data_IF_303212655665
#
_entry.id   IF_303212655665
#
_cell.length_a   1.000
_cell.length_b   1.000
_cell.length_c   1.000
_cell.angle_alpha   90.00
_cell.angle_beta   90.00
_cell.angle_gamma   90.00
#
_symmetry.space_group_name_H-M   'P 1'
#
loop_
_entity.id
_entity.type
_entity.pdbx_description
1 polymer ?
2 non-polymer ?
3 non-polymer ?
#
# COMPACT_ATOMS: atom_id res chain seq x y z
N UNK A 2 -18.29 5.21 -10.11
CA UNK A 2 -17.78 5.63 -11.45
C UNK A 2 -16.55 6.56 -11.32
N UNK A 3 -15.80 6.37 -10.23
CA UNK A 3 -14.61 7.16 -9.92
C UNK A 3 -13.33 6.42 -10.27
N UNK A 4 -12.54 7.03 -11.14
CA UNK A 4 -11.28 6.46 -11.59
C UNK A 4 -10.10 6.62 -10.63
N UNK A 5 -9.16 5.68 -10.73
CA UNK A 5 -7.96 5.71 -9.92
C UNK A 5 -6.75 5.44 -10.80
N UNK A 6 -5.81 6.38 -10.81
CA UNK A 6 -4.61 6.22 -11.58
C UNK A 6 -3.53 5.70 -10.65
N UNK A 7 -2.75 4.75 -11.16
CA UNK A 7 -1.71 4.10 -10.39
C UNK A 7 -0.30 4.41 -10.88
N UNK A 8 0.55 4.90 -9.98
CA UNK A 8 1.93 5.23 -10.33
C UNK A 8 2.82 4.15 -9.76
N UNK A 9 3.63 3.52 -10.61
CA UNK A 9 4.53 2.44 -10.16
C UNK A 9 5.99 2.88 -10.31
N UNK A 10 6.73 2.96 -9.20
CA UNK A 10 8.12 3.42 -9.27
C UNK A 10 9.15 2.43 -8.74
N UNK A 11 10.29 2.38 -9.42
CA UNK A 11 11.38 1.51 -9.02
C UNK A 11 11.12 0.04 -9.23
N UNK A 12 12.13 -0.80 -9.03
CA UNK A 12 11.94 -2.24 -9.19
C UNK A 12 10.73 -2.59 -8.34
N UNK A 13 10.92 -2.55 -7.02
CA UNK A 13 9.87 -2.86 -6.08
C UNK A 13 8.53 -2.30 -6.53
N UNK A 14 8.50 -0.99 -6.78
CA UNK A 14 7.25 -0.40 -7.21
C UNK A 14 6.64 -1.15 -8.37
N UNK A 15 7.41 -1.27 -9.44
CA UNK A 15 6.96 -1.93 -10.66
C UNK A 15 6.79 -3.43 -10.65
N UNK A 16 7.28 -4.10 -9.63
CA UNK A 16 7.11 -5.53 -9.57
C UNK A 16 5.85 -5.95 -8.82
N UNK A 17 5.52 -5.24 -7.74
CA UNK A 17 4.31 -5.57 -7.04
C UNK A 17 3.21 -5.07 -7.98
N UNK A 18 3.57 -4.12 -8.84
CA UNK A 18 2.64 -3.53 -9.78
C UNK A 18 2.27 -4.49 -10.88
N UNK A 19 3.26 -5.20 -11.39
CA UNK A 19 3.10 -6.19 -12.46
C UNK A 19 2.09 -7.23 -11.95
N UNK A 20 2.37 -7.76 -10.77
CA UNK A 20 1.51 -8.74 -10.12
C UNK A 20 0.11 -8.17 -9.91
N UNK A 21 0.03 -6.92 -9.46
CA UNK A 21 -1.24 -6.25 -9.22
C UNK A 21 -2.12 -6.34 -10.47
N UNK A 22 -1.57 -5.93 -11.61
CA UNK A 22 -2.33 -5.96 -12.86
C UNK A 22 -2.52 -7.37 -13.37
N UNK A 23 -1.74 -8.30 -12.86
CA UNK A 23 -1.90 -9.66 -13.30
C UNK A 23 -3.16 -10.16 -12.61
N UNK A 24 -3.28 -9.83 -11.31
CA UNK A 24 -4.40 -10.24 -10.47
C UNK A 24 -5.73 -9.61 -10.88
N UNK A 25 -5.78 -8.30 -11.01
CA UNK A 25 -7.03 -7.66 -11.41
C UNK A 25 -7.48 -8.16 -12.76
N UNK A 26 -6.53 -8.38 -13.66
CA UNK A 26 -6.87 -8.87 -14.99
C UNK A 26 -7.65 -10.18 -14.87
N UNK A 27 -7.07 -11.13 -14.14
CA UNK A 27 -7.69 -12.43 -13.93
C UNK A 27 -9.14 -12.28 -13.50
N UNK A 28 -9.37 -11.38 -12.56
CA UNK A 28 -10.71 -11.17 -12.03
C UNK A 28 -11.71 -10.60 -13.03
N UNK A 29 -11.34 -9.53 -13.72
CA UNK A 29 -12.25 -8.92 -14.68
C UNK A 29 -12.24 -9.64 -16.03
N UNK A 30 -11.77 -10.87 -16.04
CA UNK A 30 -11.74 -11.64 -17.28
C UNK A 30 -11.04 -11.01 -18.47
N UNK A 31 -10.00 -10.23 -18.21
CA UNK A 31 -9.26 -9.62 -19.29
C UNK A 31 -8.06 -10.48 -19.60
N UNK A 32 -7.68 -10.56 -20.86
CA UNK A 32 -6.52 -11.34 -21.26
C UNK A 32 -5.34 -10.38 -21.18
N UNK A 33 -4.11 -10.91 -21.28
CA UNK A 33 -2.91 -10.07 -21.23
C UNK A 33 -2.92 -8.95 -22.27
N UNK A 34 -4.12 -8.60 -22.73
CA UNK A 34 -4.35 -7.55 -23.72
C UNK A 34 -5.80 -7.07 -23.63
N UNK A 35 -6.75 -7.87 -24.12
CA UNK A 35 -8.14 -7.44 -24.07
C UNK A 35 -9.29 -8.45 -24.09
N UNK A 36 -10.16 -8.29 -23.08
CA UNK A 36 -11.40 -9.06 -22.82
C UNK A 36 -11.54 -10.55 -23.14
N UNK A 45 -21.63 -8.20 -14.35
CA UNK A 45 -21.66 -6.78 -14.03
C UNK A 45 -20.64 -6.44 -12.95
N UNK A 46 -19.55 -5.81 -13.39
CA UNK A 46 -18.45 -5.38 -12.53
C UNK A 46 -18.04 -3.99 -13.02
N UNK A 47 -17.32 -3.25 -12.19
CA UNK A 47 -16.86 -1.91 -12.59
C UNK A 47 -15.38 -1.97 -12.95
N UNK A 48 -15.10 -2.00 -14.25
CA UNK A 48 -13.72 -2.07 -14.73
C UNK A 48 -13.12 -0.68 -14.84
N UNK A 49 -13.97 0.29 -15.17
CA UNK A 49 -13.57 1.68 -15.34
C UNK A 49 -12.62 2.21 -14.27
N UNK A 50 -12.94 1.97 -13.02
CA UNK A 50 -12.13 2.47 -11.92
C UNK A 50 -10.63 2.29 -12.15
N UNK A 51 -10.23 1.09 -12.54
CA UNK A 51 -8.82 0.80 -12.75
C UNK A 51 -8.36 0.68 -14.19
N UNK A 52 -9.32 0.49 -15.11
CA UNK A 52 -9.04 0.35 -16.53
C UNK A 52 -9.62 1.45 -17.43
N UNK A 53 -9.22 1.38 -18.69
CA UNK A 53 -9.66 2.34 -19.71
C UNK A 53 -10.08 1.57 -20.95
N UNK A 54 -11.20 1.98 -21.54
CA UNK A 54 -11.72 1.33 -22.74
C UNK A 54 -10.89 1.70 -23.96
N UNK A 55 -10.20 0.71 -24.51
CA UNK A 55 -9.37 0.92 -25.68
C UNK A 55 -10.18 1.37 -26.89
N UNK A 56 -9.50 2.03 -27.83
CA UNK A 56 -10.14 2.53 -29.06
C UNK A 56 -10.35 1.34 -30.01
N UNK A 57 -10.43 0.15 -29.44
CA UNK A 57 -10.63 -1.10 -30.18
C UNK A 57 -11.39 -2.13 -29.35
N UNK A 58 -12.33 -1.66 -28.54
CA UNK A 58 -13.13 -2.54 -27.69
C UNK A 58 -12.24 -3.49 -26.86
N UNK A 59 -11.02 -3.04 -26.56
CA UNK A 59 -10.05 -3.80 -25.75
C UNK A 59 -9.82 -3.04 -24.44
N UNK A 60 -8.97 -3.59 -23.55
CA UNK A 60 -8.70 -2.92 -22.27
C UNK A 60 -7.24 -2.64 -21.95
N UNK A 61 -7.02 -1.57 -21.19
CA UNK A 61 -5.68 -1.18 -20.76
C UNK A 61 -5.75 -0.49 -19.40
N UNK A 62 -4.81 -0.79 -18.51
CA UNK A 62 -4.74 -0.23 -17.16
C UNK A 62 -4.27 1.23 -17.03
N UNK A 63 -4.93 1.99 -16.15
CA UNK A 63 -4.58 3.39 -15.89
C UNK A 63 -3.30 3.37 -15.05
N UNK A 64 -2.25 2.81 -15.61
CA UNK A 64 -1.02 2.74 -14.85
C UNK A 64 0.14 3.39 -15.55
N UNK A 65 0.98 4.01 -14.73
CA UNK A 65 2.16 4.69 -15.18
C UNK A 65 3.37 3.97 -14.63
N UNK A 66 4.15 3.32 -15.50
CA UNK A 66 5.34 2.61 -15.05
C UNK A 66 6.57 3.52 -15.16
N UNK A 67 7.04 4.01 -14.02
CA UNK A 67 8.20 4.92 -13.99
C UNK A 67 9.36 4.25 -13.29
N UNK A 68 10.54 4.32 -13.89
CA UNK A 68 11.72 3.70 -13.34
C UNK A 68 12.94 4.47 -13.83
N UNK A 69 14.06 4.37 -13.12
CA UNK A 69 15.26 5.10 -13.50
C UNK A 69 16.29 4.20 -14.14
N UNK A 70 15.87 3.00 -14.50
CA UNK A 70 16.76 2.04 -15.13
C UNK A 70 15.88 1.11 -15.95
N UNK A 71 16.33 0.72 -17.14
CA UNK A 71 15.58 -0.16 -18.03
C UNK A 71 15.38 -1.62 -17.64
N UNK A 72 16.32 -2.19 -16.89
CA UNK A 72 16.19 -3.59 -16.55
C UNK A 72 14.77 -4.09 -16.27
N UNK A 73 14.19 -3.66 -15.14
CA UNK A 73 12.85 -4.09 -14.71
C UNK A 73 11.69 -3.88 -15.68
N UNK A 74 11.63 -2.71 -16.29
CA UNK A 74 10.56 -2.41 -17.23
C UNK A 74 10.62 -3.24 -18.51
N UNK A 75 11.80 -3.66 -18.90
CA UNK A 75 11.92 -4.46 -20.11
C UNK A 75 11.60 -5.93 -19.86
N UNK A 76 11.61 -6.31 -18.59
CA UNK A 76 11.28 -7.67 -18.17
C UNK A 76 9.78 -7.78 -18.31
N UNK A 77 9.10 -6.70 -17.95
CA UNK A 77 7.66 -6.63 -18.05
C UNK A 77 7.32 -6.62 -19.53
N UNK A 78 8.04 -5.78 -20.26
CA UNK A 78 7.79 -5.66 -21.69
C UNK A 78 8.19 -6.92 -22.47
N UNK A 79 9.22 -7.61 -22.04
CA UNK A 79 9.58 -8.83 -22.74
C UNK A 79 8.85 -9.99 -22.01
N UNK A 80 7.64 -9.71 -21.51
CA UNK A 80 6.84 -10.70 -20.79
C UNK A 80 5.48 -10.97 -21.45
N UNK A 81 4.66 -11.85 -20.84
CA UNK A 81 3.34 -12.18 -21.39
C UNK A 81 2.35 -11.03 -21.39
N UNK A 82 2.59 -10.01 -20.55
CA UNK A 82 1.68 -8.86 -20.47
C UNK A 82 2.15 -7.59 -21.13
N UNK A 83 3.28 -7.68 -21.82
CA UNK A 83 3.82 -6.52 -22.50
C UNK A 83 2.74 -5.81 -23.31
N UNK A 84 1.80 -6.59 -23.84
CA UNK A 84 0.73 -6.03 -24.65
C UNK A 84 -0.41 -5.38 -23.87
N UNK A 85 -0.43 -5.58 -22.54
CA UNK A 85 -1.49 -5.01 -21.71
C UNK A 85 -1.30 -3.51 -21.50
N UNK A 86 -0.17 -3.13 -20.91
CA UNK A 86 0.11 -1.75 -20.61
C UNK A 86 0.02 -0.81 -21.80
N UNK A 87 -0.31 0.45 -21.50
CA UNK A 87 -0.42 1.51 -22.49
C UNK A 87 1.03 1.95 -22.76
N UNK A 88 1.55 1.60 -23.94
CA UNK A 88 2.92 1.94 -24.33
C UNK A 88 3.42 3.34 -24.00
N UNK A 89 2.59 4.37 -24.22
CA UNK A 89 3.02 5.74 -23.94
C UNK A 89 3.01 6.07 -22.45
N UNK A 90 2.78 5.08 -21.60
CA UNK A 90 2.75 5.30 -20.17
C UNK A 90 3.98 4.75 -19.47
N UNK A 91 4.90 4.22 -20.26
CA UNK A 91 6.14 3.63 -19.78
C UNK A 91 7.32 4.61 -19.86
N UNK A 92 7.81 5.10 -18.72
CA UNK A 92 8.93 6.02 -18.76
C UNK A 92 10.24 5.55 -18.10
N UNK A 93 11.36 5.86 -18.78
CA UNK A 93 12.70 5.49 -18.31
C UNK A 93 13.71 6.63 -18.50
N UNK A 94 14.47 6.95 -17.45
CA UNK A 94 15.46 8.03 -17.53
C UNK A 94 16.61 7.60 -18.41
N UNK A 101 18.79 6.34 -8.67
CA UNK A 101 20.23 6.52 -8.70
C UNK A 101 20.94 5.71 -7.63
N UNK A 102 20.16 5.29 -6.63
CA UNK A 102 20.60 4.50 -5.48
C UNK A 102 20.35 5.33 -4.22
N UNK A 103 20.46 6.64 -4.38
CA UNK A 103 20.27 7.55 -3.28
C UNK A 103 18.90 8.17 -3.49
N UNK A 104 18.27 8.57 -2.39
CA UNK A 104 16.97 9.22 -2.43
C UNK A 104 17.19 10.60 -3.04
N UNK A 105 18.36 11.14 -2.79
CA UNK A 105 18.74 12.44 -3.30
C UNK A 105 18.79 12.37 -4.82
N UNK A 106 19.47 11.34 -5.32
CA UNK A 106 19.59 11.14 -6.77
C UNK A 106 18.23 10.89 -7.40
N UNK A 107 17.35 10.24 -6.64
CA UNK A 107 16.02 9.95 -7.12
C UNK A 107 15.16 11.20 -7.00
N UNK A 108 15.17 11.81 -5.84
CA UNK A 108 14.38 13.01 -5.69
C UNK A 108 14.83 13.99 -6.76
N UNK A 109 16.07 13.82 -7.19
CA UNK A 109 16.67 14.70 -8.19
C UNK A 109 16.08 14.57 -9.59
N UNK A 110 16.46 13.52 -10.30
CA UNK A 110 15.99 13.30 -11.66
C UNK A 110 14.51 13.60 -11.87
N UNK A 111 13.72 13.46 -10.82
CA UNK A 111 12.30 13.75 -10.96
C UNK A 111 12.17 15.16 -11.46
N UNK A 112 12.80 16.08 -10.71
CA UNK A 112 12.78 17.48 -11.06
C UNK A 112 13.27 17.61 -12.47
N UNK A 113 14.21 16.75 -12.84
CA UNK A 113 14.75 16.77 -14.19
C UNK A 113 13.75 16.21 -15.20
N UNK A 114 13.04 15.15 -14.81
CA UNK A 114 12.10 14.51 -15.71
C UNK A 114 10.66 15.02 -15.56
N UNK A 115 10.48 15.89 -14.58
CA UNK A 115 9.17 16.47 -14.31
C UNK A 115 8.26 16.46 -15.53
N UNK A 116 8.48 17.43 -16.41
CA UNK A 116 7.69 17.58 -17.62
C UNK A 116 7.39 16.28 -18.35
N UNK A 117 8.42 15.53 -18.70
CA UNK A 117 8.20 14.30 -19.44
C UNK A 117 7.23 13.38 -18.70
N UNK A 118 7.30 13.41 -17.37
CA UNK A 118 6.45 12.56 -16.53
C UNK A 118 4.99 12.97 -16.46
N UNK A 119 4.72 14.25 -16.24
CA UNK A 119 3.35 14.68 -16.15
C UNK A 119 2.60 14.62 -17.47
N UNK A 120 3.36 14.55 -18.56
CA UNK A 120 2.74 14.44 -19.86
C UNK A 120 1.92 13.14 -19.85
N UNK A 121 2.41 12.12 -19.13
CA UNK A 121 1.71 10.84 -19.03
C UNK A 121 0.74 10.93 -17.88
N UNK A 122 1.15 11.65 -16.83
CA UNK A 122 0.30 11.75 -15.66
C UNK A 122 -0.92 12.61 -15.96
N UNK A 123 -0.72 13.77 -16.57
CA UNK A 123 -1.83 14.66 -16.88
C UNK A 123 -2.73 14.08 -17.97
N UNK A 124 -2.19 13.28 -18.88
CA UNK A 124 -3.01 12.72 -19.96
C UNK A 124 -4.05 11.74 -19.45
N UNK A 125 -3.62 10.80 -18.62
CA UNK A 125 -4.52 9.82 -18.04
C UNK A 125 -5.41 10.61 -17.10
N UNK A 126 -4.86 11.71 -16.60
CA UNK A 126 -5.62 12.56 -15.70
C UNK A 126 -6.77 13.18 -16.48
N UNK A 127 -6.58 13.35 -17.78
CA UNK A 127 -7.64 13.91 -18.59
C UNK A 127 -8.64 12.81 -18.91
N UNK A 128 -8.14 11.71 -19.48
CA UNK A 128 -8.98 10.58 -19.83
C UNK A 128 -10.10 10.30 -18.85
N UNK A 129 -9.80 10.46 -17.57
CA UNK A 129 -10.81 10.23 -16.55
C UNK A 129 -11.83 11.36 -16.48
N UNK A 130 -13.10 11.00 -16.27
CA UNK A 130 -14.17 11.97 -16.21
C UNK A 130 -14.40 12.38 -14.77
N UNK A 131 -14.24 11.42 -13.86
CA UNK A 131 -14.40 11.66 -12.43
C UNK A 131 -13.26 10.99 -11.70
N UNK A 132 -12.08 11.60 -11.75
CA UNK A 132 -10.93 11.05 -11.08
C UNK A 132 -11.06 11.25 -9.58
N UNK A 133 -10.73 10.22 -8.82
CA UNK A 133 -10.77 10.30 -7.38
C UNK A 133 -9.36 10.67 -6.88
N UNK A 134 -8.37 9.85 -7.23
CA UNK A 134 -7.03 10.15 -6.79
C UNK A 134 -5.95 9.24 -7.34
N UNK A 135 -4.82 9.14 -6.62
CA UNK A 135 -3.71 8.32 -7.08
C UNK A 135 -3.18 7.27 -6.10
N UNK A 136 -2.79 6.12 -6.64
CA UNK A 136 -2.19 5.06 -5.85
C UNK A 136 -0.72 5.00 -6.30
N UNK A 137 0.18 5.05 -5.31
CA UNK A 137 1.60 5.03 -5.61
C UNK A 137 2.27 3.78 -5.04
N UNK A 138 2.56 2.81 -5.91
CA UNK A 138 3.22 1.57 -5.51
C UNK A 138 4.71 1.86 -5.53
N UNK A 139 5.41 1.54 -4.45
CA UNK A 139 6.82 1.84 -4.40
C UNK A 139 7.40 1.31 -3.10
N UNK A 140 8.70 1.47 -2.93
CA UNK A 140 9.39 1.03 -1.72
C UNK A 140 9.94 2.26 -0.99
N UNK A 141 10.13 2.15 0.32
CA UNK A 141 10.64 3.27 1.12
C UNK A 141 12.17 3.33 1.05
N UNK A 142 12.83 2.18 1.21
CA UNK A 142 14.29 2.11 1.14
C UNK A 142 14.58 2.33 -0.33
N UNK A 143 15.64 1.75 -0.87
CA UNK A 143 15.91 1.95 -2.28
C UNK A 143 16.07 3.42 -2.68
N UNK A 144 16.32 3.68 -3.96
CA UNK A 144 16.49 5.05 -4.41
C UNK A 144 15.31 5.68 -5.13
N UNK A 145 15.03 5.18 -6.34
CA UNK A 145 13.94 5.67 -7.16
C UNK A 145 12.60 5.74 -6.41
N UNK A 146 12.12 4.59 -5.94
CA UNK A 146 10.88 4.57 -5.20
C UNK A 146 10.81 5.71 -4.21
N UNK A 147 11.77 5.81 -3.30
CA UNK A 147 11.77 6.85 -2.28
C UNK A 147 12.12 8.25 -2.78
N UNK A 148 13.20 8.35 -3.56
CA UNK A 148 13.62 9.63 -4.08
C UNK A 148 12.63 10.21 -5.07
N UNK A 149 12.45 9.51 -6.19
CA UNK A 149 11.53 9.96 -7.21
C UNK A 149 10.13 10.00 -6.61
N UNK A 150 9.78 8.94 -5.89
CA UNK A 150 8.47 8.85 -5.27
C UNK A 150 8.08 9.97 -4.33
N UNK A 151 9.05 10.43 -3.53
CA UNK A 151 8.78 11.51 -2.59
C UNK A 151 8.54 12.77 -3.42
N UNK A 152 9.28 12.89 -4.52
CA UNK A 152 9.14 14.03 -5.39
C UNK A 152 7.74 14.10 -5.94
N UNK A 153 7.27 13.01 -6.53
CA UNK A 153 5.93 12.97 -7.09
C UNK A 153 4.92 13.37 -6.03
N UNK A 154 5.00 12.69 -4.88
CA UNK A 154 4.09 12.95 -3.77
C UNK A 154 4.01 14.41 -3.39
N UNK A 155 5.03 15.18 -3.72
CA UNK A 155 5.05 16.60 -3.42
C UNK A 155 4.41 17.35 -4.58
N UNK A 156 4.70 16.90 -5.79
CA UNK A 156 4.15 17.51 -6.99
C UNK A 156 2.66 17.22 -7.09
N UNK A 157 2.29 15.97 -6.87
CA UNK A 157 0.88 15.57 -6.93
C UNK A 157 0.07 16.42 -5.98
N UNK A 158 0.67 16.79 -4.86
CA UNK A 158 0.00 17.59 -3.83
C UNK A 158 -0.23 19.06 -4.26
N UNK A 159 0.19 19.38 -5.48
CA UNK A 159 0.04 20.74 -6.02
C UNK A 159 -0.72 20.73 -7.34
N UNK A 160 -0.24 19.95 -8.31
CA UNK A 160 -0.89 19.88 -9.63
C UNK A 160 -2.33 19.40 -9.53
N UNK A 161 -2.62 18.70 -8.43
CA UNK A 161 -3.94 18.17 -8.12
C UNK A 161 -4.06 18.29 -6.61
N UNK A 162 -4.75 19.31 -6.15
CA UNK A 162 -4.91 19.51 -4.71
C UNK A 162 -6.04 18.76 -4.06
N UNK A 163 -7.12 18.51 -4.81
CA UNK A 163 -8.30 17.83 -4.28
C UNK A 163 -8.15 16.32 -4.40
N UNK A 164 -7.57 15.90 -5.52
CA UNK A 164 -7.35 14.49 -5.80
C UNK A 164 -6.62 13.78 -4.66
N UNK A 165 -7.31 12.79 -4.09
CA UNK A 165 -6.81 12.01 -2.98
C UNK A 165 -5.58 11.19 -3.34
N UNK A 166 -4.77 10.83 -2.34
CA UNK A 166 -3.56 10.05 -2.59
C UNK A 166 -3.35 8.89 -1.61
N UNK A 167 -3.35 7.67 -2.12
CA UNK A 167 -3.10 6.51 -1.27
C UNK A 167 -1.88 5.79 -1.76
N UNK A 168 -1.24 5.04 -0.87
CA UNK A 168 -0.05 4.31 -1.30
C UNK A 168 0.18 2.98 -0.63
N UNK A 169 0.81 2.09 -1.39
CA UNK A 169 1.19 0.80 -0.89
C UNK A 169 2.70 0.92 -0.83
N UNK A 170 3.19 1.24 0.37
CA UNK A 170 4.61 1.44 0.61
C UNK A 170 5.27 0.19 1.18
N UNK A 171 6.29 -0.31 0.48
CA UNK A 171 6.99 -1.51 0.92
C UNK A 171 8.18 -1.15 1.79
N UNK A 172 8.07 -1.52 3.07
CA UNK A 172 9.12 -1.28 4.06
C UNK A 172 10.15 -2.41 3.98
N UNK A 173 11.46 -2.09 3.98
CA UNK A 173 12.53 -3.10 3.90
C UNK A 173 12.46 -4.21 4.92
N UNK A 174 13.11 -5.32 4.61
CA UNK A 174 13.12 -6.48 5.48
C UNK A 174 13.99 -6.27 6.72
N UNK A 175 13.33 -6.15 7.86
CA UNK A 175 13.99 -5.97 9.17
C UNK A 175 14.57 -4.58 9.37
N UNK A 179 21.30 -5.10 6.86
CA UNK A 179 20.82 -4.54 5.60
C UNK A 179 21.61 -5.09 4.43
N UNK A 180 21.76 -4.25 3.41
CA UNK A 180 22.49 -4.55 2.19
C UNK A 180 22.16 -3.43 1.24
N UNK A 181 21.95 -2.26 1.83
CA UNK A 181 21.65 -1.03 1.12
C UNK A 181 22.46 0.06 1.84
N UNK A 182 22.66 -0.15 3.14
CA UNK A 182 23.42 0.78 3.98
C UNK A 182 22.67 2.04 4.37
N UNK A 183 21.95 2.63 3.44
CA UNK A 183 21.22 3.85 3.76
C UNK A 183 19.71 3.74 3.76
N UNK A 184 19.19 2.52 3.85
CA UNK A 184 17.74 2.36 3.89
C UNK A 184 17.20 3.31 4.95
N UNK A 185 17.83 3.35 6.13
CA UNK A 185 17.34 4.25 7.18
C UNK A 185 17.40 5.74 6.83
N UNK A 186 18.03 6.06 5.70
CA UNK A 186 18.11 7.45 5.26
C UNK A 186 16.96 7.67 4.31
N UNK A 187 17.01 7.01 3.17
CA UNK A 187 15.94 7.14 2.19
C UNK A 187 14.60 7.02 2.92
N UNK A 188 14.48 6.01 3.77
CA UNK A 188 13.24 5.76 4.49
C UNK A 188 12.71 6.93 5.33
N UNK A 189 13.58 7.61 6.06
CA UNK A 189 13.10 8.74 6.86
C UNK A 189 12.67 9.86 5.91
N UNK A 190 13.51 10.11 4.92
CA UNK A 190 13.23 11.15 3.94
C UNK A 190 11.91 10.92 3.21
N UNK A 191 11.45 9.68 3.18
CA UNK A 191 10.19 9.38 2.51
C UNK A 191 9.02 9.41 3.49
N UNK A 192 9.19 8.76 4.64
CA UNK A 192 8.11 8.75 5.63
C UNK A 192 7.54 10.15 5.83
N UNK A 193 8.36 11.16 5.62
CA UNK A 193 7.91 12.54 5.79
C UNK A 193 6.84 12.84 4.72
N UNK A 194 7.22 12.61 3.46
CA UNK A 194 6.33 12.86 2.34
C UNK A 194 5.13 11.90 2.40
N UNK A 195 5.22 10.88 3.25
CA UNK A 195 4.13 9.92 3.40
C UNK A 195 3.23 10.37 4.53
N UNK A 196 3.76 11.22 5.39
CA UNK A 196 2.98 11.71 6.53
C UNK A 196 2.09 12.89 6.17
N UNK A 197 2.67 13.83 5.43
CA UNK A 197 1.99 15.04 5.06
C UNK A 197 1.54 15.16 3.62
N UNK A 198 2.11 14.34 2.74
CA UNK A 198 1.71 14.42 1.34
C UNK A 198 1.04 13.17 0.80
N UNK A 199 0.32 12.48 1.67
CA UNK A 199 -0.40 11.26 1.31
C UNK A 199 -1.57 11.13 2.26
N UNK A 200 -2.73 10.79 1.70
CA UNK A 200 -3.96 10.62 2.47
C UNK A 200 -4.06 9.30 3.25
N UNK A 201 -3.64 8.19 2.62
CA UNK A 201 -3.73 6.85 3.22
C UNK A 201 -2.40 6.15 2.93
N UNK A 202 -1.95 5.32 3.87
CA UNK A 202 -0.66 4.65 3.71
C UNK A 202 -0.64 3.15 3.99
N UNK A 203 -1.08 2.31 3.06
CA UNK A 203 -1.06 0.88 3.36
C UNK A 203 0.35 0.37 3.53
N UNK A 204 0.72 0.08 4.77
CA UNK A 204 2.07 -0.37 5.07
C UNK A 204 2.28 -1.88 4.88
N UNK A 205 3.23 -2.18 4.00
CA UNK A 205 3.61 -3.55 3.68
C UNK A 205 5.03 -3.75 4.25
N UNK A 206 5.13 -4.52 5.33
CA UNK A 206 6.40 -4.79 5.99
C UNK A 206 7.05 -6.03 5.37
N UNK A 207 8.20 -5.85 4.71
CA UNK A 207 8.90 -6.96 4.07
C UNK A 207 9.26 -8.06 5.06
N UNK A 208 9.59 -7.69 6.28
CA UNK A 208 9.89 -8.69 7.28
C UNK A 208 8.65 -9.56 7.40
N UNK A 209 7.55 -8.93 7.79
CA UNK A 209 6.29 -9.63 7.98
C UNK A 209 5.91 -10.49 6.81
N UNK A 210 6.10 -9.97 5.59
CA UNK A 210 5.76 -10.74 4.40
C UNK A 210 6.57 -12.02 4.39
N UNK A 211 7.86 -11.90 4.70
CA UNK A 211 8.75 -13.04 4.74
C UNK A 211 8.27 -14.10 5.74
N UNK A 212 8.34 -13.79 7.04
CA UNK A 212 7.92 -14.72 8.09
C UNK A 212 6.87 -15.64 7.48
N UNK A 213 5.79 -15.05 6.99
CA UNK A 213 4.71 -15.79 6.35
C UNK A 213 5.25 -16.70 5.25
N UNK A 214 5.65 -16.10 4.14
CA UNK A 214 6.19 -16.85 3.01
C UNK A 214 7.01 -18.02 3.53
N UNK A 215 7.84 -17.74 4.52
CA UNK A 215 8.68 -18.77 5.10
C UNK A 215 7.83 -19.70 5.92
N UNK A 216 7.19 -19.16 6.96
CA UNK A 216 6.37 -19.93 7.88
C UNK A 216 5.07 -20.45 7.29
N UNK A 217 4.03 -19.63 7.35
CA UNK A 217 2.73 -20.02 6.82
C UNK A 217 2.69 -20.28 5.32
N UNK A 218 3.74 -20.94 4.81
CA UNK A 218 3.81 -21.30 3.39
C UNK A 218 4.90 -22.34 3.16
N UNK A 219 5.94 -22.31 4.00
CA UNK A 219 7.04 -23.27 3.95
C UNK A 219 8.00 -23.15 2.76
N UNK A 220 8.69 -22.01 2.69
CA UNK A 220 9.67 -21.71 1.65
C UNK A 220 10.89 -21.14 2.36
N UNK A 221 12.01 -21.87 2.34
CA UNK A 221 13.23 -21.44 3.03
C UNK A 221 13.76 -20.11 2.51
N UNK A 222 13.91 -20.01 1.20
CA UNK A 222 14.41 -18.77 0.60
C UNK A 222 13.33 -18.13 -0.26
N UNK A 223 12.37 -17.43 0.39
CA UNK A 223 11.28 -16.76 -0.32
C UNK A 223 11.73 -15.63 -1.25
N UNK A 224 11.44 -15.78 -2.54
CA UNK A 224 11.80 -14.79 -3.56
C UNK A 224 10.79 -13.63 -3.63
N UNK A 225 11.12 -12.57 -4.36
CA UNK A 225 10.21 -11.42 -4.47
C UNK A 225 8.94 -11.78 -5.23
N UNK A 226 9.06 -12.67 -6.22
CA UNK A 226 7.89 -13.08 -6.99
C UNK A 226 6.94 -13.72 -5.99
N UNK A 227 7.45 -14.71 -5.26
CA UNK A 227 6.67 -15.39 -4.27
C UNK A 227 6.10 -14.40 -3.27
N UNK A 228 6.94 -13.53 -2.74
CA UNK A 228 6.51 -12.52 -1.77
C UNK A 228 5.45 -11.57 -2.33
N UNK A 229 5.70 -11.04 -3.53
CA UNK A 229 4.75 -10.14 -4.17
C UNK A 229 3.41 -10.80 -4.49
N UNK A 230 3.38 -12.12 -4.51
CA UNK A 230 2.14 -12.82 -4.81
C UNK A 230 1.18 -12.45 -3.67
N UNK A 231 1.71 -12.32 -2.47
CA UNK A 231 0.93 -11.96 -1.28
C UNK A 231 0.38 -10.54 -1.36
N UNK A 232 1.27 -9.60 -1.65
CA UNK A 232 0.93 -8.18 -1.78
C UNK A 232 -0.17 -7.99 -2.81
N UNK A 233 -0.11 -8.74 -3.90
CA UNK A 233 -1.12 -8.61 -4.93
C UNK A 233 -2.49 -8.93 -4.37
N UNK A 234 -2.54 -10.05 -3.63
CA UNK A 234 -3.77 -10.51 -2.99
C UNK A 234 -4.40 -9.37 -2.21
N UNK A 235 -3.62 -8.73 -1.34
CA UNK A 235 -4.13 -7.62 -0.56
C UNK A 235 -4.44 -6.41 -1.44
N UNK A 236 -3.46 -6.01 -2.26
CA UNK A 236 -3.66 -4.88 -3.16
C UNK A 236 -4.95 -5.14 -3.92
N UNK A 237 -5.21 -6.41 -4.19
CA UNK A 237 -6.41 -6.82 -4.90
C UNK A 237 -7.65 -6.80 -4.02
N UNK A 238 -7.59 -7.48 -2.90
CA UNK A 238 -8.74 -7.53 -2.01
C UNK A 238 -9.21 -6.16 -1.54
N UNK A 239 -8.28 -5.36 -1.01
CA UNK A 239 -8.63 -4.03 -0.52
C UNK A 239 -9.30 -3.12 -1.54
N UNK A 240 -9.45 -3.58 -2.79
CA UNK A 240 -10.09 -2.75 -3.83
C UNK A 240 -11.32 -3.44 -4.48
N UNK A 241 -11.77 -4.53 -3.86
CA UNK A 241 -12.89 -5.33 -4.35
C UNK A 241 -14.22 -4.61 -4.26
N UNK A 242 -14.39 -3.81 -3.21
CA UNK A 242 -15.64 -3.09 -3.04
C UNK A 242 -15.77 -1.96 -4.03
N UNK A 243 -14.71 -1.69 -4.77
CA UNK A 243 -14.71 -0.63 -5.78
C UNK A 243 -14.87 -1.23 -7.16
N UNK A 244 -14.47 -2.48 -7.31
CA UNK A 244 -14.52 -3.15 -8.60
C UNK A 244 -15.77 -4.03 -8.79
N UNK A 245 -16.32 -4.48 -7.67
CA UNK A 245 -17.54 -5.29 -7.65
C UNK A 245 -18.34 -4.48 -6.63
N UNK A 246 -18.65 -3.21 -7.02
CA UNK A 246 -19.37 -2.15 -6.30
C UNK A 246 -20.76 -2.43 -5.79
N UNK A 247 -21.06 -1.80 -4.66
CA UNK A 247 -22.35 -1.93 -4.02
C UNK A 247 -22.91 -0.55 -3.73
N UNK A 248 -23.85 -0.46 -2.79
CA UNK A 248 -24.43 0.83 -2.45
C UNK A 248 -23.49 1.61 -1.54
N UNK A 249 -22.99 0.95 -0.49
CA UNK A 249 -22.06 1.58 0.43
C UNK A 249 -20.68 1.21 -0.11
N UNK A 250 -19.65 1.87 0.40
CA UNK A 250 -18.25 1.61 0.00
C UNK A 250 -17.90 1.55 -1.48
N UNK A 251 -18.34 2.53 -2.29
CA UNK A 251 -17.99 2.48 -3.71
C UNK A 251 -16.97 3.53 -4.12
N UNK A 252 -16.51 4.32 -3.15
CA UNK A 252 -15.51 5.37 -3.37
C UNK A 252 -14.29 4.92 -2.59
N UNK A 253 -13.08 5.23 -3.06
CA UNK A 253 -11.91 4.83 -2.31
C UNK A 253 -11.95 5.58 -0.98
N UNK A 254 -12.37 6.84 -1.06
CA UNK A 254 -12.50 7.74 0.08
C UNK A 254 -13.53 7.25 1.10
N UNK A 255 -14.37 6.31 0.68
CA UNK A 255 -15.37 5.77 1.57
C UNK A 255 -14.67 4.80 2.48
N UNK A 256 -13.68 4.10 1.95
CA UNK A 256 -12.93 3.13 2.75
C UNK A 256 -11.99 3.86 3.69
N UNK A 257 -11.05 4.59 3.12
CA UNK A 257 -10.09 5.33 3.92
C UNK A 257 -10.76 6.18 5.00
N UNK A 258 -11.79 6.93 4.63
CA UNK A 258 -12.47 7.78 5.60
C UNK A 258 -12.81 7.02 6.87
N UNK A 259 -13.40 5.85 6.68
CA UNK A 259 -13.81 4.99 7.78
C UNK A 259 -12.62 4.53 8.66
N UNK A 260 -11.42 4.56 8.10
CA UNK A 260 -10.21 4.10 8.80
C UNK A 260 -9.33 5.21 9.31
N UNK A 261 -9.68 6.45 9.01
CA UNK A 261 -8.87 7.59 9.44
C UNK A 261 -9.75 8.67 10.04
N UNK A 262 -9.81 8.71 11.37
CA UNK A 262 -10.62 9.70 12.10
C UNK A 262 -9.93 11.06 12.06
N UNK A 263 -8.64 11.05 12.36
CA UNK A 263 -7.84 12.26 12.35
C UNK A 263 -6.72 12.09 11.34
N UNK A 264 -6.16 13.21 10.83
CA UNK A 264 -5.06 13.11 9.86
C UNK A 264 -3.77 12.56 10.47
N UNK A 265 -2.66 12.69 9.75
CA UNK A 265 -1.37 12.18 10.21
C UNK A 265 -1.57 10.69 10.47
N UNK A 266 -2.25 10.39 11.59
CA UNK A 266 -2.56 9.01 11.95
C UNK A 266 -3.38 8.45 10.78
N UNK A 267 -2.70 7.85 9.83
CA UNK A 267 -3.38 7.32 8.67
C UNK A 267 -2.54 6.20 8.07
N UNK A 268 -1.77 5.53 8.94
CA UNK A 268 -0.94 4.42 8.50
C UNK A 268 -1.66 3.18 8.89
N UNK A 269 -1.91 2.33 7.91
CA UNK A 269 -2.64 1.10 8.16
C UNK A 269 -1.74 -0.11 8.03
N UNK A 270 -2.25 -1.21 8.56
CA UNK A 270 -1.56 -2.49 8.50
C UNK A 270 -2.63 -3.43 7.99
N UNK A 271 -2.24 -4.52 7.34
CA UNK A 271 -3.23 -5.42 6.80
C UNK A 271 -3.02 -6.86 7.19
N UNK A 272 -3.84 -7.74 6.60
CA UNK A 272 -3.75 -9.17 6.87
C UNK A 272 -4.81 -9.93 6.10
N UNK A 273 -4.53 -11.17 5.75
CA UNK A 273 -5.48 -12.01 5.01
C UNK A 273 -5.70 -13.36 5.72
N UNK A 274 -6.89 -13.95 5.59
CA UNK A 274 -7.19 -15.20 6.27
C UNK A 274 -6.81 -16.46 5.51
N UNK A 275 -7.60 -16.85 4.50
CA UNK A 275 -7.20 -18.08 3.80
C UNK A 275 -5.85 -17.90 3.10
N UNK A 276 -4.80 -18.46 3.71
CA UNK A 276 -3.45 -18.35 3.19
C UNK A 276 -2.84 -19.63 2.61
N UNK A 277 -3.26 -20.80 3.08
CA UNK A 277 -2.66 -22.06 2.60
C UNK A 277 -3.58 -23.26 2.31
N UNK A 278 -3.15 -24.42 2.81
CA UNK A 278 -3.83 -25.72 2.71
C UNK A 278 -4.34 -26.25 1.36
N UNK A 279 -5.05 -27.38 1.45
CA UNK A 279 -5.61 -28.08 0.31
C UNK A 279 -6.12 -29.46 0.73
N UNK A 284 -9.63 -32.01 3.75
CA UNK A 284 -10.51 -30.84 3.80
C UNK A 284 -10.92 -30.55 5.24
N UNK A 285 -11.35 -29.32 5.50
CA UNK A 285 -11.79 -28.92 6.84
C UNK A 285 -13.21 -29.42 7.08
N UNK A 286 -13.74 -29.20 8.29
CA UNK A 286 -15.09 -29.65 8.63
C UNK A 286 -16.13 -28.53 8.58
N UNK A 287 -15.65 -27.28 8.60
CA UNK A 287 -16.50 -26.09 8.53
C UNK A 287 -15.67 -24.80 8.64
N UNK A 288 -15.85 -23.91 7.65
CA UNK A 288 -15.14 -22.63 7.59
C UNK A 288 -16.12 -21.50 7.31
N UNK A 289 -16.58 -20.87 8.39
CA UNK A 289 -17.54 -19.78 8.32
C UNK A 289 -16.89 -18.43 8.61
N UNK A 290 -17.61 -17.36 8.31
CA UNK A 290 -17.11 -16.00 8.53
C UNK A 290 -16.63 -15.80 9.95
N UNK A 291 -17.02 -16.71 10.84
CA UNK A 291 -16.63 -16.62 12.24
C UNK A 291 -15.13 -16.75 12.41
N UNK A 292 -14.60 -17.92 12.07
CA UNK A 292 -13.18 -18.12 12.22
C UNK A 292 -12.41 -17.25 11.22
N UNK A 293 -13.11 -16.53 10.35
CA UNK A 293 -12.45 -15.66 9.39
C UNK A 293 -12.16 -14.31 10.03
N UNK A 294 -13.12 -13.77 10.77
CA UNK A 294 -12.87 -12.51 11.45
C UNK A 294 -11.98 -12.84 12.63
N UNK A 295 -12.22 -14.01 13.22
CA UNK A 295 -11.45 -14.45 14.37
C UNK A 295 -9.95 -14.40 14.11
N UNK A 296 -9.51 -14.96 12.98
CA UNK A 296 -8.10 -15.00 12.64
C UNK A 296 -7.50 -13.65 12.23
N UNK A 297 -8.29 -12.84 11.52
CA UNK A 297 -7.82 -11.53 11.08
C UNK A 297 -7.31 -10.69 12.23
N UNK A 298 -7.52 -11.15 13.46
CA UNK A 298 -7.05 -10.38 14.59
C UNK A 298 -5.83 -11.06 15.17
N UNK A 299 -5.63 -12.32 14.79
CA UNK A 299 -4.47 -13.05 15.26
C UNK A 299 -3.32 -12.33 14.57
N UNK A 300 -2.43 -11.69 15.35
CA UNK A 300 -1.29 -10.96 14.77
C UNK A 300 -0.43 -11.81 13.84
N UNK A 301 -0.48 -13.12 14.00
CA UNK A 301 0.30 -14.01 13.15
C UNK A 301 -0.10 -13.81 11.70
N UNK A 302 -1.29 -13.28 11.47
CA UNK A 302 -1.75 -13.06 10.10
C UNK A 302 -1.61 -11.58 9.68
N UNK A 303 -1.16 -10.73 10.59
CA UNK A 303 -0.96 -9.31 10.31
C UNK A 303 0.40 -9.06 9.63
N UNK A 304 0.38 -8.51 8.42
CA UNK A 304 1.60 -8.25 7.66
C UNK A 304 2.48 -7.09 8.09
N UNK A 305 2.80 -7.04 9.37
CA UNK A 305 3.68 -6.00 9.90
C UNK A 305 4.27 -6.54 11.20
N UNK A 306 5.46 -6.07 11.55
CA UNK A 306 6.17 -6.54 12.74
C UNK A 306 6.31 -5.51 13.85
N UNK A 307 5.86 -5.91 15.03
CA UNK A 307 5.88 -5.05 16.21
C UNK A 307 6.51 -5.72 17.44
N UNK A 308 7.16 -4.92 18.29
CA UNK A 308 7.79 -5.45 19.48
C UNK A 308 8.37 -4.38 20.40
N UNK A 313 1.44 -4.40 26.42
CA UNK A 313 0.07 -3.91 26.51
C UNK A 313 -0.15 -2.59 25.73
N UNK A 314 -0.74 -1.61 26.41
CA UNK A 314 -1.05 -0.27 25.90
C UNK A 314 -1.61 -0.03 24.49
N UNK A 315 -0.87 -0.38 23.43
CA UNK A 315 -1.35 -0.16 22.04
C UNK A 315 -2.74 -0.71 21.72
N UNK A 316 -3.40 -0.05 20.76
CA UNK A 316 -4.75 -0.44 20.38
C UNK A 316 -5.13 0.05 18.98
N UNK A 317 -6.11 -0.63 18.39
CA UNK A 317 -6.58 -0.25 17.06
C UNK A 317 -7.31 1.10 17.14
N UNK A 318 -7.32 1.85 16.03
CA UNK A 318 -8.01 3.15 15.95
C UNK A 318 -9.20 3.00 15.01
N UNK A 319 -9.37 1.79 14.48
CA UNK A 319 -10.46 1.42 13.57
C UNK A 319 -10.03 0.15 12.88
N UNK A 320 -11.01 -0.66 12.52
CA UNK A 320 -10.74 -1.94 11.87
C UNK A 320 -11.78 -2.16 10.81
N UNK A 321 -11.33 -2.67 9.66
CA UNK A 321 -12.21 -2.98 8.54
C UNK A 321 -11.95 -4.44 8.16
N UNK A 322 -13.00 -5.14 7.75
CA UNK A 322 -12.85 -6.52 7.32
C UNK A 322 -13.65 -6.66 6.04
N UNK A 323 -13.05 -7.18 4.99
CA UNK A 323 -13.77 -7.37 3.74
C UNK A 323 -13.84 -8.86 3.43
N UNK A 324 -15.04 -9.40 3.59
CA UNK A 324 -15.32 -10.82 3.37
C UNK A 324 -15.90 -11.08 1.99
N UNK A 325 -15.40 -12.12 1.32
CA UNK A 325 -15.86 -12.47 -0.02
C UNK A 325 -16.70 -13.75 -0.06
N UNK A 326 -17.64 -13.80 -0.99
CA UNK A 326 -18.48 -14.98 -1.12
C UNK A 326 -19.72 -14.95 -0.25
N UNK A 327 -20.36 -16.11 -0.09
CA UNK A 327 -21.58 -16.23 0.70
C UNK A 327 -21.37 -15.88 2.17
N UNK A 328 -22.29 -15.11 2.75
CA UNK A 328 -22.18 -14.75 4.16
C UNK A 328 -23.47 -14.63 4.98
N UNK A 329 -24.51 -14.03 4.42
CA UNK A 329 -25.76 -13.89 5.17
C UNK A 329 -25.42 -13.10 6.44
N UNK A 330 -25.54 -11.77 6.36
CA UNK A 330 -25.27 -10.79 7.42
C UNK A 330 -25.77 -11.10 8.82
N UNK A 331 -26.51 -12.19 8.99
CA UNK A 331 -27.02 -12.53 10.30
C UNK A 331 -25.90 -13.17 11.12
N UNK A 332 -25.11 -14.01 10.43
CA UNK A 332 -23.99 -14.72 11.03
C UNK A 332 -22.93 -13.74 11.52
N UNK A 333 -22.73 -12.67 10.77
CA UNK A 333 -21.75 -11.63 11.07
C UNK A 333 -21.97 -10.91 12.40
N UNK A 334 -23.22 -10.60 12.73
CA UNK A 334 -23.49 -9.94 13.99
C UNK A 334 -23.02 -10.90 15.08
N UNK A 335 -23.34 -12.17 14.88
CA UNK A 335 -22.98 -13.23 15.84
C UNK A 335 -21.46 -13.38 16.07
N UNK A 336 -20.67 -13.04 15.06
CA UNK A 336 -19.21 -13.14 15.16
C UNK A 336 -18.61 -11.99 15.96
N UNK A 337 -19.21 -10.81 15.83
CA UNK A 337 -18.75 -9.63 16.54
C UNK A 337 -18.95 -9.82 18.05
N UNK A 338 -20.09 -10.40 18.41
CA UNK A 338 -20.43 -10.63 19.81
C UNK A 338 -19.39 -11.50 20.51
N UNK A 339 -19.03 -12.61 19.87
CA UNK A 339 -18.04 -13.53 20.42
C UNK A 339 -16.74 -12.79 20.71
N UNK A 340 -16.44 -11.81 19.87
CA UNK A 340 -15.24 -10.98 20.02
C UNK A 340 -15.40 -10.05 21.22
N UNK A 341 -16.55 -9.36 21.28
CA UNK A 341 -16.81 -8.43 22.37
C UNK A 341 -16.61 -9.08 23.74
N UNK A 342 -16.99 -10.35 23.86
CA UNK A 342 -16.88 -11.07 25.13
C UNK A 342 -15.52 -11.77 25.39
N UNK A 343 -14.85 -12.19 24.32
CA UNK A 343 -13.54 -12.84 24.44
C UNK A 343 -12.46 -11.75 24.46
N UNK A 344 -12.90 -10.50 24.30
CA UNK A 344 -12.04 -9.31 24.27
C UNK A 344 -10.86 -9.45 23.30
N UNK A 345 -11.11 -10.12 22.17
CA UNK A 345 -10.08 -10.36 21.15
C UNK A 345 -9.48 -9.10 20.55
N UNK A 346 -10.29 -8.06 20.44
CA UNK A 346 -9.84 -6.81 19.87
C UNK A 346 -9.80 -5.71 20.92
N UNK A 347 -8.61 -5.16 21.13
CA UNK A 347 -8.42 -4.08 22.09
C UNK A 347 -8.41 -2.77 21.31
N UNK A 348 -9.53 -2.05 21.33
CA UNK A 348 -9.59 -0.78 20.61
C UNK A 348 -9.16 0.40 21.46
N UNK A 349 -9.37 1.59 20.93
CA UNK A 349 -8.99 2.81 21.64
C UNK A 349 -9.87 3.02 22.85
N UNK A 350 -9.40 3.84 23.80
CA UNK A 350 -10.12 4.14 25.03
C UNK A 350 -10.93 5.42 24.92
N UNK A 351 -10.49 6.28 24.00
CA UNK A 351 -11.12 7.58 23.80
C UNK A 351 -12.25 7.64 22.77
N UNK A 352 -12.85 6.50 22.45
CA UNK A 352 -13.92 6.54 21.47
C UNK A 352 -14.57 5.22 21.12
N UNK A 353 -15.58 5.25 20.24
CA UNK A 353 -16.37 4.10 19.75
C UNK A 353 -15.57 2.93 19.16
N UNK A 354 -15.39 1.90 19.98
CA UNK A 354 -14.67 0.70 19.57
C UNK A 354 -15.50 -0.07 18.54
N UNK A 355 -15.20 0.11 17.26
CA UNK A 355 -15.96 -0.60 16.25
C UNK A 355 -15.15 -1.08 15.06
N UNK A 356 -15.50 -2.28 14.58
CA UNK A 356 -14.85 -2.91 13.43
C UNK A 356 -15.88 -2.96 12.31
N UNK A 357 -15.49 -2.59 11.11
CA UNK A 357 -16.44 -2.61 10.00
C UNK A 357 -16.28 -3.84 9.14
N UNK A 358 -17.40 -4.42 8.75
CA UNK A 358 -17.34 -5.56 7.87
C UNK A 358 -17.80 -5.02 6.54
N UNK A 359 -17.43 -5.73 5.48
CA UNK A 359 -17.79 -5.35 4.12
C UNK A 359 -17.85 -6.64 3.33
N UNK A 360 -19.08 -7.06 3.02
CA UNK A 360 -19.28 -8.29 2.28
C UNK A 360 -19.21 -7.98 0.78
N UNK A 361 -18.03 -8.18 0.20
CA UNK A 361 -17.86 -7.92 -1.22
C UNK A 361 -17.92 -9.18 -2.03
N UNK A 362 -18.17 -9.00 -3.31
CA UNK A 362 -18.24 -10.12 -4.20
C UNK A 362 -16.82 -10.52 -4.53
N UNK A 363 -16.70 -11.31 -5.59
CA UNK A 363 -15.42 -11.78 -6.12
C UNK A 363 -15.69 -11.76 -7.62
N UNK A 364 -14.85 -12.40 -8.42
CA UNK A 364 -15.07 -12.41 -9.86
C UNK A 364 -15.72 -13.77 -10.18
N UNK A 365 -16.57 -13.82 -11.24
CA UNK A 365 -17.26 -15.06 -11.66
C UNK A 365 -16.32 -16.17 -12.18
N UNK A 366 -15.20 -16.41 -11.48
CA UNK A 366 -14.23 -17.41 -11.93
C UNK A 366 -13.54 -18.14 -10.77
N UNK A 372 -15.85 -21.14 -0.77
CA UNK A 372 -15.33 -20.88 0.55
C UNK A 372 -15.26 -19.38 0.83
N UNK A 373 -15.29 -19.02 2.10
CA UNK A 373 -15.21 -17.62 2.50
C UNK A 373 -13.83 -17.10 2.15
N UNK A 374 -13.52 -15.89 2.60
CA UNK A 374 -12.24 -15.25 2.35
C UNK A 374 -12.34 -13.93 3.07
N UNK A 375 -11.28 -13.53 3.76
CA UNK A 375 -11.36 -12.26 4.46
C UNK A 375 -10.12 -11.41 4.43
N UNK A 376 -10.30 -10.09 4.38
CA UNK A 376 -9.19 -9.16 4.39
C UNK A 376 -9.36 -8.08 5.45
N UNK A 377 -8.32 -7.86 6.25
CA UNK A 377 -8.36 -6.84 7.28
C UNK A 377 -7.46 -5.65 6.99
N UNK A 378 -7.98 -4.47 7.31
CA UNK A 378 -7.26 -3.21 7.14
C UNK A 378 -7.52 -2.43 8.40
N UNK A 379 -6.45 -2.18 9.15
CA UNK A 379 -6.62 -1.47 10.39
C UNK A 379 -5.62 -0.38 10.57
N UNK A 380 -6.06 0.65 11.29
CA UNK A 380 -5.18 1.75 11.63
C UNK A 380 -4.93 1.40 13.07
N UNK A 381 -3.75 0.83 13.35
CA UNK A 381 -3.39 0.42 14.70
C UNK A 381 -2.20 1.24 15.19
N UNK A 382 -2.16 1.49 16.49
CA UNK A 382 -1.12 2.28 17.14
C UNK A 382 0.31 1.78 16.96
N UNK A 383 0.56 0.55 17.42
CA UNK A 383 1.88 -0.04 17.35
C UNK A 383 2.53 0.06 15.98
N UNK A 384 1.87 0.73 15.04
CA UNK A 384 2.43 0.89 13.70
C UNK A 384 3.58 1.89 13.81
N UNK A 385 3.58 2.64 14.91
CA UNK A 385 4.59 3.64 15.19
C UNK A 385 5.91 2.91 15.35
N UNK A 386 5.82 1.65 15.73
CA UNK A 386 6.99 0.82 15.95
C UNK A 386 7.97 0.82 14.77
N UNK A 387 7.44 0.78 13.54
CA UNK A 387 8.31 0.79 12.36
C UNK A 387 9.01 2.12 12.19
N UNK A 388 8.31 3.20 12.51
CA UNK A 388 8.86 4.54 12.39
C UNK A 388 9.97 4.66 13.41
N UNK A 389 9.70 4.17 14.61
CA UNK A 389 10.69 4.20 15.68
C UNK A 389 11.90 3.37 15.24
N UNK A 390 11.65 2.15 14.82
CA UNK A 390 12.70 1.25 14.37
C UNK A 390 13.55 1.90 13.31
N UNK A 391 12.99 2.87 12.59
CA UNK A 391 13.74 3.54 11.52
C UNK A 391 14.62 4.66 12.03
N UNK A 392 14.09 5.49 12.92
CA UNK A 392 14.87 6.59 13.45
C UNK A 392 16.10 6.13 14.20
N UNK A 393 15.90 5.25 15.19
CA UNK A 393 17.03 4.74 15.98
C UNK A 393 18.17 4.36 15.04
N UNK A 394 17.79 3.78 13.91
CA UNK A 394 18.76 3.39 12.89
C UNK A 394 19.32 4.66 12.26
N UNK A 395 18.43 5.62 12.03
CA UNK A 395 18.83 6.89 11.45
C UNK A 395 19.79 7.61 12.36
N UNK A 396 19.34 7.89 13.58
CA UNK A 396 20.16 8.59 14.56
C UNK A 396 21.54 7.94 14.59
N UNK A 397 21.57 6.63 14.85
CA UNK A 397 22.85 5.93 14.89
C UNK A 397 23.68 6.30 13.67
N UNK A 398 23.17 5.96 12.49
CA UNK A 398 23.86 6.26 11.25
C UNK A 398 24.09 7.77 11.10
N UNK A 399 23.31 8.57 11.82
CA UNK A 399 23.47 10.00 11.73
C UNK A 399 24.55 10.50 12.66
N UNK A 400 24.53 10.00 13.90
CA UNK A 400 25.49 10.39 14.93
C UNK A 400 26.91 9.91 14.63
N UNK A 401 27.20 9.67 13.35
CA UNK A 401 28.52 9.22 12.94
C UNK A 401 28.80 9.85 11.60
N UNK A 402 27.79 10.51 11.04
CA UNK A 402 27.92 11.15 9.75
C UNK A 402 28.21 10.07 8.72
N UNK A 403 27.52 8.93 8.88
CA UNK A 403 27.70 7.78 8.00
C UNK A 403 27.28 7.99 6.53
N UNK A 404 28.12 7.51 5.61
CA UNK A 404 27.88 7.59 4.18
C UNK A 404 27.27 8.89 3.70
N UNK A 405 27.24 9.90 4.55
CA UNK A 405 26.66 11.18 4.15
C UNK A 405 27.32 11.70 2.87
N UNK A 406 28.28 10.94 2.38
CA UNK A 406 28.97 11.30 1.17
C UNK A 406 28.40 10.51 0.00
N UNK A 407 27.48 11.16 -0.71
CA UNK A 407 26.82 10.59 -1.87
C UNK A 407 25.46 11.26 -1.93
N UNK A 408 24.92 11.52 -0.75
CA UNK A 408 23.64 12.19 -0.62
C UNK A 408 23.96 13.69 -0.65
N UNK A 409 25.02 14.07 0.06
CA UNK A 409 25.44 15.46 0.10
C UNK A 409 26.06 15.81 -1.26
N UNK A 410 25.80 14.96 -2.25
CA UNK A 410 26.31 15.16 -3.59
C UNK A 410 25.31 15.82 -4.54
N UNK A 411 24.39 16.60 -3.98
CA UNK A 411 23.39 17.28 -4.79
C UNK A 411 22.33 17.99 -3.97
N UNK A 412 22.60 19.23 -3.60
CA UNK A 412 21.65 20.05 -2.85
C UNK A 412 21.34 19.49 -1.47
N UNK A 413 22.38 19.01 -0.81
CA UNK A 413 22.27 18.47 0.53
C UNK A 413 23.47 19.12 1.24
N UNK A 414 23.61 20.43 0.99
CA UNK A 414 24.67 21.27 1.54
C UNK A 414 24.33 21.71 2.95
N UNK A 415 23.28 21.09 3.47
CA UNK A 415 22.79 21.32 4.82
C UNK A 415 21.92 20.13 5.23
N UNK A 416 20.83 20.34 5.95
CA UNK A 416 20.02 19.21 6.38
C UNK A 416 18.49 19.25 6.41
N UNK A 417 17.90 18.73 5.33
CA UNK A 417 16.45 18.63 5.24
C UNK A 417 16.18 17.46 6.17
N UNK A 418 17.23 16.65 6.35
CA UNK A 418 17.21 15.47 7.21
C UNK A 418 16.55 15.78 8.54
N UNK A 419 17.02 16.85 9.16
CA UNK A 419 16.48 17.25 10.44
C UNK A 419 15.00 17.62 10.31
N UNK A 420 14.63 18.25 9.21
CA UNK A 420 13.24 18.61 8.99
C UNK A 420 12.38 17.35 9.03
N UNK A 421 12.88 16.29 8.39
CA UNK A 421 12.18 15.02 8.33
C UNK A 421 12.11 14.30 9.66
N UNK A 422 13.26 14.03 10.28
CA UNK A 422 13.27 13.34 11.57
C UNK A 422 12.16 13.92 12.47
N UNK A 423 12.27 15.21 12.78
CA UNK A 423 11.29 15.86 13.63
C UNK A 423 9.85 15.54 13.24
N UNK A 424 9.55 15.65 11.96
CA UNK A 424 8.20 15.36 11.48
C UNK A 424 7.83 13.93 11.89
N UNK A 425 8.64 12.98 11.43
CA UNK A 425 8.43 11.57 11.72
C UNK A 425 8.23 11.35 13.22
N UNK A 426 8.93 12.14 14.04
CA UNK A 426 8.80 12.01 15.48
C UNK A 426 7.38 12.39 15.86
N UNK A 427 6.82 13.37 15.15
CA UNK A 427 5.46 13.80 15.42
C UNK A 427 4.54 12.60 15.20
N UNK A 428 4.74 11.91 14.10
CA UNK A 428 3.92 10.74 13.75
C UNK A 428 3.96 9.69 14.85
N UNK A 429 5.10 9.53 15.50
CA UNK A 429 5.22 8.54 16.56
C UNK A 429 4.59 9.10 17.81
N UNK A 430 4.62 10.42 17.93
CA UNK A 430 4.05 11.09 19.09
C UNK A 430 2.53 10.99 19.12
N UNK A 431 1.88 11.28 18.00
CA UNK A 431 0.42 11.20 17.95
C UNK A 431 -0.06 9.75 18.00
N UNK A 432 0.57 8.87 17.23
CA UNK A 432 0.16 7.47 17.21
C UNK A 432 0.18 6.88 18.62
N UNK A 433 1.20 7.20 19.41
CA UNK A 433 1.27 6.70 20.80
C UNK A 433 0.18 7.44 21.59
N UNK A 434 0.23 8.77 21.52
CA UNK A 434 -0.74 9.61 22.20
C UNK A 434 -2.16 9.12 21.90
N UNK A 435 -2.27 8.37 20.82
CA UNK A 435 -3.57 7.87 20.39
C UNK A 435 -4.05 6.73 21.29
N UNK A 436 -3.15 6.09 22.02
CA UNK A 436 -3.58 5.01 22.88
C UNK A 436 -3.97 5.54 24.27
N UNK A 437 -3.66 6.80 24.55
CA UNK A 437 -3.99 7.41 25.83
C UNK A 437 -5.49 7.76 25.84
N UNK A 438 -6.18 7.45 26.94
CA UNK A 438 -7.61 7.75 27.05
C UNK A 438 -7.83 9.24 26.88
N UNK A 439 -6.87 10.02 27.36
CA UNK A 439 -6.91 11.48 27.28
C UNK A 439 -7.23 11.91 25.85
N UNK A 440 -6.37 11.48 24.93
CA UNK A 440 -6.45 11.77 23.50
C UNK A 440 -7.31 12.97 23.09
X LIG B 1 15.92 0.42 -9.49
X LIG C 1 17.04 2.35 -7.55
X LIG C 1 18.26 1.58 -7.80
X LIG C 1 16.16 2.53 -8.80
X LIG C 1 17.46 3.70 -6.97
X LIG C 1 16.26 1.56 -6.43
X LIG C 1 14.69 1.44 -5.96
X LIG C 1 15.55 0.63 -5.09
X LIG C 1 14.23 1.32 -7.39
X LIG C 1 14.04 -0.02 -5.97
X LIG C 1 14.42 -1.48 -5.43
X LIG C 1 13.35 -2.48 -5.67
X LIG C 1 15.68 -1.67 -4.66
X LIG C 1 13.76 -1.19 -3.97
X LIG C 1 14.23 -2.10 -2.96
X LIG C 1 13.68 -1.98 -1.61
X LIG C 1 12.35 -2.61 -1.74
X LIG C 1 14.36 -2.89 -0.56
X LIG C 1 14.06 -2.45 0.81
X LIG C 1 13.81 -4.27 -0.91
X LIG C 1 13.78 -5.05 0.30
X LIG C 1 12.40 -4.02 -1.35
X LIG C 1 11.88 -4.72 -2.59
X LIG C 1 12.46 -4.70 -3.85
X LIG C 1 11.83 -5.34 -4.76
X LIG C 1 10.70 -5.86 -4.10
X LIG C 1 9.64 -6.65 -4.61
X LIG C 1 9.45 -7.09 -5.76
X LIG C 1 8.68 -6.98 -3.61
X LIG C 1 8.74 -6.57 -2.28
X LIG C 1 7.70 -6.99 -1.54
X LIG C 1 9.76 -5.80 -1.77
X LIG C 1 10.71 -5.48 -2.74
#
# INVERSE_FOLDING_TARGET
MPREIITLQLGQCGNQIGFEFWKQLCAEHGISPEAIVEEFATEGTDRKDVFFYQADDEHYIPRAVLLDLEPRVIHSILNSPYAKLYNPENIYLSEHGGGAGNNWASGFSQGEKIHEDIFDIIDREADGSDSLEGFVLCHSIAGGTGSGLGSYLLERLNDRYPKKLVQTYSVFPNQDEMSDVVVQPYNSLLTLKRLTQNADCLVVLDNTALNRIATDRLHIQNPSFSQINQLVSTIMSASTTTLRYPGYMNNDLIGLIASLIPTPRLHFLMTGYTPLTTDQSVASVRKTTVLDVMRRLLQPKNVMVSTGRDRQTNHCYIAILNIIQGEVDPTQVHKSLQRIRERKLANFIPWGPASIQVALSRKSPYLPSAHRVSGLMMANHTSISSLFERTCRQYDKLRKREAFLEQFRKEDMFKDNFDEMDTSREIVQQLIDEYHAATRPDYISWGTQVDVDGGEQKLISEEDLLLEHHHHHH
MG MG
GTP PG O1G O2G O3G O3B PB O1B O2B O3A PA O1A O2A O5' C5' C4' O4' C3' O3' C2' O2' C1' N9 C8 N7 C5 C6 O6 N1 C2 N2 N3 C4
#
